data_IF_988217306136
#
_entry.id   IF_988217306136
#
_cell.length_a   1.000
_cell.length_b   1.000
_cell.length_c   1.000
_cell.angle_alpha   90.00
_cell.angle_beta   90.00
_cell.angle_gamma   90.00
#
_symmetry.space_group_name_H-M   'P 1'
#
loop_
_entity.id
_entity.type
_entity.pdbx_description
1 polymer ?
#
# COMPACT_ATOMS: atom_id res chain seq x y z
N UNK A 1 15.05 4.96 25.25
CA UNK A 1 14.72 3.69 25.56
C UNK A 1 13.55 3.67 25.21
N UNK A 2 12.65 3.12 24.53
CA UNK A 2 11.24 2.67 24.15
C UNK A 2 11.30 1.45 25.40
N UNK A 3 10.45 1.74 26.45
CA UNK A 3 9.98 0.50 27.61
C UNK A 3 9.51 -0.82 27.03
N UNK A 4 10.28 -1.90 26.53
CA UNK A 4 9.64 -2.68 25.94
C UNK A 4 9.14 -3.81 27.27
N UNK A 5 7.61 -4.04 27.29
CA UNK A 5 7.06 -4.93 28.30
C UNK A 5 6.13 -5.99 27.20
N UNK A 6 6.34 -7.31 27.82
CA UNK A 6 6.06 -8.66 27.69
C UNK A 6 5.64 -9.52 28.61
N UNK A 7 4.52 -9.65 28.64
CA UNK A 7 3.71 -10.93 29.68
C UNK A 7 3.31 -12.11 28.92
N UNK A 8 3.73 -13.07 29.36
CA UNK A 8 2.44 -14.34 29.50
C UNK A 8 2.82 -15.63 30.21
N UNK A 9 1.79 -15.92 30.46
CA UNK A 9 2.24 -17.92 31.17
C UNK A 9 3.13 -18.67 30.39
N UNK A 10 4.73 -18.86 30.92
CA UNK A 10 5.23 -19.79 30.49
C UNK A 10 5.54 -21.40 30.50
N UNK A 11 4.56 -22.13 30.30
CA UNK A 11 5.05 -23.50 30.51
C UNK A 11 6.40 -24.39 29.87
N UNK A 12 7.59 -24.93 30.34
CA UNK A 12 8.77 -25.62 30.40
C UNK A 12 8.32 -26.91 30.59
N UNK A 13 8.14 -28.13 29.25
CA UNK A 13 8.36 -29.46 29.57
C UNK A 13 9.86 -30.05 29.71
N UNK A 14 9.92 -29.36 30.88
CA UNK A 14 11.76 -29.76 30.91
C UNK A 14 12.87 -28.65 31.09
N UNK A 15 13.51 -28.42 31.90
CA UNK A 15 14.53 -27.38 31.19
C UNK A 15 16.08 -28.21 31.98
N UNK A 16 17.02 -27.89 31.06
CA UNK A 16 18.58 -28.47 30.80
C UNK A 16 19.20 -27.28 31.03
N UNK A 17 20.71 -27.07 31.92
CA UNK A 17 21.53 -25.84 32.01
C UNK A 17 22.74 -26.32 32.17
N UNK A 18 23.38 -25.55 31.27
CA UNK A 18 25.07 -26.14 30.54
C UNK A 18 25.87 -25.06 30.87
N UNK A 19 26.42 -25.16 31.96
CA UNK A 19 27.77 -24.75 32.52
C UNK A 19 28.84 -25.01 32.35
N UNK A 20 29.70 -24.66 31.05
CA UNK A 20 31.09 -24.93 30.99
C UNK A 20 31.81 -23.14 31.02
N UNK A 21 33.23 -23.64 31.04
CA UNK A 21 33.85 -22.80 31.20
C UNK A 21 33.80 -21.03 30.01
N UNK A 22 33.20 -21.81 28.96
CA UNK A 22 32.69 -20.94 27.64
C UNK A 22 31.29 -21.31 27.38
N UNK A 23 30.53 -21.99 28.11
CA UNK A 23 28.94 -21.79 27.69
C UNK A 23 28.17 -21.80 28.49
N UNK A 24 27.33 -20.81 28.60
CA UNK A 24 26.38 -20.72 29.59
C UNK A 24 24.98 -20.59 29.23
N UNK A 25 24.13 -21.77 28.84
CA UNK A 25 23.08 -22.41 28.17
C UNK A 25 22.18 -23.11 28.60
N UNK A 26 20.73 -22.39 28.20
CA UNK A 26 19.43 -23.10 28.87
C UNK A 26 19.01 -23.81 27.93
N UNK A 27 17.93 -24.71 27.72
CA UNK A 27 17.30 -25.73 27.04
C UNK A 27 16.33 -26.01 27.43
N UNK A 28 15.61 -25.96 26.67
CA UNK A 28 13.67 -26.03 26.89
C UNK A 28 13.57 -27.21 25.82
N UNK A 29 13.03 -28.81 26.10
CA UNK A 29 12.60 -29.23 24.74
C UNK A 29 11.40 -28.81 24.19
N UNK A 30 10.74 -28.61 25.10
CA UNK A 30 9.85 -27.57 24.11
C UNK A 30 8.84 -26.75 25.63
N UNK A 31 9.02 -25.41 25.06
CA UNK A 31 8.16 -24.04 25.74
C UNK A 31 6.54 -23.71 24.77
N UNK A 32 5.96 -23.62 25.91
CA UNK A 32 4.69 -22.71 25.52
C UNK A 32 4.51 -21.82 26.26
N UNK A 33 3.85 -20.93 25.31
CA UNK A 33 3.59 -19.31 26.55
C UNK A 33 1.66 -19.27 25.96
N UNK A 34 1.29 -19.40 26.92
CA UNK A 34 -0.12 -19.06 26.57
C UNK A 34 -0.11 -17.11 26.93
N UNK A 35 -1.38 -16.47 26.11
CA UNK A 35 -1.69 -15.27 26.25
C UNK A 35 -0.52 -14.46 26.70
N UNK A 36 0.37 -14.56 25.37
CA UNK A 36 1.11 -13.75 24.94
C UNK A 36 0.63 -12.19 25.10
N UNK A 37 1.39 -11.13 25.60
CA UNK A 37 0.77 -10.09 25.03
C UNK A 37 2.33 -9.21 25.62
N UNK A 38 2.47 -7.83 24.80
CA UNK A 38 3.71 -7.58 24.74
C UNK A 38 3.15 -5.89 24.04
N UNK A 39 4.46 -4.53 24.40
CA UNK A 39 4.47 -3.24 23.95
C UNK A 39 5.42 -2.99 23.43
N UNK A 40 5.40 -1.83 22.30
CA UNK A 40 6.64 -1.50 22.31
C UNK A 40 6.42 -0.25 21.37
N UNK A 41 6.87 0.56 22.30
CA UNK A 41 6.49 1.94 21.76
C UNK A 41 4.71 2.43 22.06
N UNK A 42 4.31 2.57 20.31
CA UNK A 42 3.15 2.90 20.17
C UNK A 42 2.42 1.70 19.42
N UNK A 43 2.93 0.43 19.70
CA UNK A 43 2.54 -0.89 18.86
C UNK A 43 2.36 -1.90 20.04
N UNK A 44 1.27 -2.24 20.27
CA UNK A 44 0.76 -3.48 20.75
C UNK A 44 0.82 -4.76 20.01
N UNK A 45 1.36 -5.62 20.72
CA UNK A 45 0.89 -7.26 20.53
C UNK A 45 0.87 -8.56 21.13
N UNK A 46 0.29 -9.54 20.45
CA UNK A 46 -0.16 -10.86 21.24
C UNK A 46 -0.50 -12.11 20.58
N UNK A 47 -0.34 -12.97 20.98
CA UNK A 47 -0.62 -14.25 20.69
C UNK A 47 -1.55 -15.26 21.28
N UNK A 48 -2.52 -16.11 20.89
CA UNK A 48 -3.15 -16.75 21.66
C UNK A 48 -2.47 -18.37 22.58
N UNK A 49 -1.93 -19.04 21.59
CA UNK A 49 -0.75 -19.71 21.84
C UNK A 49 0.39 -19.54 21.23
N UNK A 50 2.05 -19.68 21.90
CA UNK A 50 3.20 -19.56 20.94
C UNK A 50 3.93 -20.96 21.71
N UNK A 51 4.67 -21.95 20.98
CA UNK A 51 5.24 -22.56 21.15
C UNK A 51 6.19 -23.00 20.22
N UNK A 52 7.74 -23.65 21.07
CA UNK A 52 8.64 -23.43 20.69
C UNK A 52 9.33 -25.10 21.05
N UNK A 53 9.74 -25.92 19.74
CA UNK A 53 10.48 -27.12 20.05
C UNK A 53 12.05 -27.03 20.21
N UNK A 54 12.45 -27.25 21.03
CA UNK A 54 14.05 -27.31 21.72
C UNK A 54 14.67 -25.49 21.20
N UNK A 55 13.64 -25.09 22.54
CA UNK A 55 14.32 -23.73 22.44
C UNK A 55 15.76 -23.46 23.63
N UNK A 56 16.77 -22.92 22.81
CA UNK A 56 17.77 -22.85 23.14
C UNK A 56 18.15 -21.83 23.73
N UNK A 57 18.87 -20.87 24.56
CA UNK A 57 18.94 -19.79 24.64
C UNK A 57 20.91 -19.44 25.65
N UNK A 58 21.32 -19.00 25.37
CA UNK A 58 22.63 -18.17 25.80
C UNK A 58 22.18 -16.76 26.63
N UNK A 59 22.84 -17.39 27.62
CA UNK A 59 22.43 -16.70 29.20
C UNK A 59 22.95 -15.05 28.56
N UNK A 60 24.43 -15.10 27.91
CA UNK A 60 24.98 -13.83 27.83
C UNK A 60 24.83 -12.91 26.41
N UNK A 61 23.88 -12.16 26.41
CA UNK A 61 23.17 -11.60 25.09
C UNK A 61 21.61 -11.96 24.72
N UNK A 62 21.46 -11.42 23.68
CA UNK A 62 20.10 -12.08 22.87
C UNK A 62 20.66 -12.67 22.01
N UNK A 63 21.09 -14.16 22.32
CA UNK A 63 20.65 -15.43 20.96
C UNK A 63 20.13 -16.57 21.60
N UNK A 64 19.36 -16.55 20.83
CA UNK A 64 18.00 -17.36 21.03
C UNK A 64 18.01 -18.54 19.48
N UNK A 65 17.69 -19.68 19.95
CA UNK A 65 16.96 -20.30 18.55
C UNK A 65 16.26 -21.74 18.79
N UNK A 66 15.56 -21.92 18.12
CA UNK A 66 14.55 -22.95 18.20
C UNK A 66 14.48 -24.15 17.02
N UNK A 67 14.25 -24.96 16.81
CA UNK A 67 13.79 -26.50 15.61
C UNK A 67 12.66 -26.08 15.10
N UNK A 68 11.37 -25.24 16.06
CA UNK A 68 10.65 -25.08 15.27
C UNK A 68 9.71 -24.04 16.09
N UNK A 69 8.72 -23.48 15.71
CA UNK A 69 8.10 -22.81 16.52
C UNK A 69 6.73 -22.35 15.80
N UNK A 70 5.57 -22.27 16.42
CA UNK A 70 4.16 -21.69 15.82
C UNK A 70 3.74 -20.83 16.85
N UNK A 71 2.77 -20.07 16.30
CA UNK A 71 1.83 -19.27 17.11
C UNK A 71 0.36 -19.06 16.62
N UNK A 72 -0.30 -18.86 17.02
CA UNK A 72 -2.08 -19.18 16.89
C UNK A 72 -2.97 -17.85 17.49
N UNK A 73 -3.69 -17.08 16.51
CA UNK A 73 -4.32 -16.30 16.96
C UNK A 73 -3.25 -14.65 17.13
N UNK A 74 -2.24 -14.87 16.53
CA UNK A 74 -1.77 -13.49 16.86
C UNK A 74 -1.69 -12.54 16.11
N UNK A 75 -1.74 -11.30 17.14
CA UNK A 75 -2.21 -9.74 16.36
C UNK A 75 -1.25 -9.01 16.96
N UNK A 76 -1.46 -7.45 16.35
CA UNK A 76 -0.54 -6.87 16.63
C UNK A 76 -1.89 -5.09 15.80
N UNK A 77 -1.54 -4.06 16.81
CA UNK A 77 -2.14 -3.05 16.62
C UNK A 77 -1.26 -1.88 17.33
N UNK A 78 -2.02 -0.75 16.13
CA UNK A 78 -1.03 0.79 17.20
C UNK A 78 -2.25 1.18 17.97
N UNK A 79 -1.70 1.56 18.64
CA UNK A 79 -1.89 2.05 20.18
C UNK A 79 -3.40 3.41 20.10
N UNK A 80 -2.93 4.06 18.94
CA UNK A 80 -3.72 5.14 18.20
C UNK A 80 -4.95 4.80 17.42
N UNK A 81 -4.62 3.50 17.29
CA UNK A 81 -6.16 2.91 16.30
C UNK A 81 -6.04 3.10 14.81
N UNK A 82 -4.37 3.28 14.52
CA UNK A 82 -4.23 3.72 13.26
C UNK A 82 -4.22 2.65 12.44
N UNK A 83 -4.06 1.03 12.82
CA UNK A 83 -3.74 -0.19 11.58
C UNK A 83 -4.46 -0.97 12.91
N UNK A 84 -4.20 -2.36 12.80
CA UNK A 84 -4.68 -3.63 12.99
C UNK A 84 -4.19 -4.94 11.87
N UNK A 85 -3.67 -5.91 12.71
CA UNK A 85 -3.04 -7.09 12.01
C UNK A 85 -3.73 -8.03 12.71
N UNK A 86 -4.22 -8.85 11.53
CA UNK A 86 -4.12 -10.33 12.41
C UNK A 86 -4.02 -11.69 11.77
N UNK A 87 -3.23 -12.80 12.07
CA UNK A 87 -2.54 -13.73 11.65
C UNK A 87 -3.32 -14.93 12.46
N UNK A 88 -4.11 -15.52 11.56
CA UNK A 88 -4.81 -16.67 12.78
C UNK A 88 -3.74 -17.86 12.63
N UNK A 89 -2.71 -18.34 12.03
CA UNK A 89 -1.85 -19.23 12.29
C UNK A 89 -0.32 -18.28 11.98
N UNK A 90 0.82 -18.65 12.69
CA UNK A 90 2.23 -18.96 12.29
C UNK A 90 3.30 -20.21 12.26
N UNK A 91 3.87 -20.67 11.71
CA UNK A 91 4.61 -21.64 11.13
C UNK A 91 5.95 -21.71 11.01
N UNK A 92 6.71 -21.58 11.46
CA UNK A 92 8.21 -21.40 11.55
C UNK A 92 8.82 -23.16 11.36
N UNK A 93 8.48 -24.06 10.67
CA UNK A 93 9.01 -25.57 10.81
C UNK A 93 10.51 -26.07 10.44
N UNK A 94 11.52 -24.79 10.62
CA UNK A 94 12.23 -24.80 10.72
C UNK A 94 13.01 -24.09 11.82
N UNK A 95 12.01 -23.58 12.61
CA UNK A 95 12.78 -22.53 13.92
C UNK A 95 12.58 -21.50 13.53
N UNK A 96 13.41 -20.59 14.54
CA UNK A 96 13.43 -18.90 14.33
C UNK A 96 15.00 -18.94 15.35
N UNK A 97 15.36 -18.02 14.37
CA UNK A 97 17.00 -17.39 15.64
C UNK A 97 16.84 -16.05 15.63
N UNK A 98 17.08 -15.67 17.33
CA UNK A 98 16.94 -14.22 17.92
C UNK A 98 18.53 -14.14 18.23
N UNK A 99 19.03 -12.92 17.01
CA UNK A 99 20.41 -12.29 17.54
C UNK A 99 20.37 -10.73 17.70
N UNK A 100 20.98 -10.36 18.24
CA UNK A 100 21.52 -8.58 18.49
C UNK A 100 22.25 -8.31 17.23
N UNK A 101 21.12 -7.35 16.18
CA UNK A 101 21.95 -6.77 15.01
C UNK A 101 22.92 -5.55 15.02
N UNK A 102 23.94 -5.45 14.10
CA UNK A 102 24.97 -4.84 14.41
C UNK A 102 24.60 -3.47 14.63
N UNK A 103 23.59 -3.11 14.13
CA UNK A 103 23.03 -1.67 14.47
C UNK A 103 21.99 -1.45 15.09
N UNK A 104 22.14 -2.00 16.34
CA UNK A 104 21.31 -2.14 17.23
C UNK A 104 20.00 -3.13 17.33
N UNK A 105 19.20 -3.03 18.07
CA UNK A 105 17.81 -3.79 18.30
C UNK A 105 18.12 -5.61 17.98
N UNK A 106 16.93 -5.97 17.85
CA UNK A 106 16.88 -7.57 17.67
C UNK A 106 16.59 -8.21 16.39
N UNK A 107 17.30 -8.93 15.62
CA UNK A 107 17.43 -9.78 14.35
C UNK A 107 16.37 -10.86 14.67
N UNK A 108 15.61 -11.17 13.91
CA UNK A 108 14.82 -12.33 14.49
C UNK A 108 14.95 -12.88 12.47
N UNK A 109 15.45 -13.92 12.59
CA UNK A 109 15.91 -15.08 11.05
C UNK A 109 15.03 -16.14 11.15
N UNK A 110 14.52 -16.84 9.93
CA UNK A 110 13.67 -17.45 9.60
C UNK A 110 13.81 -18.00 8.30
N UNK A 111 14.50 -19.53 8.42
CA UNK A 111 14.52 -20.06 7.23
C UNK A 111 13.02 -20.71 6.46
N UNK A 112 12.34 -20.76 6.99
CA UNK A 112 10.99 -21.23 6.12
C UNK A 112 9.93 -20.23 7.72
N UNK A 113 8.60 -19.72 7.09
CA UNK A 113 7.39 -18.44 7.41
C UNK A 113 6.31 -19.00 6.76
N UNK A 114 5.46 -19.75 7.59
CA UNK A 114 3.87 -19.25 6.52
C UNK A 114 3.14 -18.71 7.77
N UNK A 115 2.57 -17.68 7.07
CA UNK A 115 1.39 -17.04 7.88
C UNK A 115 0.03 -17.33 6.80
N UNK A 116 -0.85 -18.13 8.10
CA UNK A 116 -2.54 -18.63 7.70
C UNK A 116 -3.09 -17.05 8.02
N UNK A 117 -4.23 -17.20 6.99
CA UNK A 117 -4.87 -16.05 7.15
C UNK A 117 -5.00 -14.90 7.38
N UNK A 118 -3.78 -13.94 7.11
CA UNK A 118 -3.30 -12.80 7.30
C UNK A 118 -4.61 -11.41 6.92
N UNK A 119 -4.93 -10.81 8.10
CA UNK A 119 -5.71 -9.81 8.04
C UNK A 119 -5.30 -8.65 8.50
N UNK A 120 -5.39 -7.34 7.71
CA UNK A 120 -5.05 -6.43 7.61
C UNK A 120 -5.96 -4.84 7.65
N UNK A 121 -6.26 -3.77 8.61
CA UNK A 121 -7.32 -3.39 8.44
C UNK A 121 -6.24 -1.82 9.22
N UNK A 122 -6.97 -0.95 8.18
CA UNK A 122 -6.38 0.80 8.22
C UNK A 122 -7.84 1.50 8.46
N UNK A 123 -8.16 1.97 9.38
CA UNK A 123 -9.04 2.76 9.43
C UNK A 123 -8.95 3.87 9.03
N UNK A 124 -8.25 4.82 9.27
CA UNK A 124 -7.70 6.09 8.23
C UNK A 124 -6.12 6.50 7.99
N UNK A 125 -6.14 6.10 6.82
CA UNK A 125 -5.16 6.44 6.17
C UNK A 125 -4.81 7.59 5.81
N UNK A 126 -5.31 8.70 6.39
CA UNK A 126 -4.78 10.37 6.48
C UNK A 126 -3.76 10.23 7.50
N UNK A 127 -4.44 9.16 8.71
CA UNK A 127 -3.09 9.32 9.89
C UNK A 127 -1.60 8.86 9.82
N UNK A 128 -1.14 8.35 8.58
CA UNK A 128 0.06 8.20 7.72
C UNK A 128 0.44 9.20 6.89
N UNK A 129 -0.42 10.38 6.45
CA UNK A 129 0.35 11.51 5.96
C UNK A 129 1.37 12.50 6.92
N UNK A 130 2.92 12.36 6.73
CA UNK A 130 3.64 12.70 7.59
C UNK A 130 3.22 14.28 7.39
N UNK A 131 2.51 14.49 8.67
CA UNK A 131 2.44 16.36 9.32
C UNK A 131 3.70 16.88 8.54
N UNK A 132 3.62 17.98 7.41
CA UNK A 132 4.27 19.12 7.07
C UNK A 132 5.63 19.40 8.37
N UNK A 133 6.72 18.92 7.82
CA UNK A 133 8.03 19.00 9.15
C UNK A 133 7.42 20.30 9.62
N UNK A 134 7.91 20.94 10.72
CA UNK A 134 8.50 22.19 11.66
C UNK A 134 9.48 22.65 10.64
N UNK A 135 9.53 24.21 10.06
CA UNK A 135 10.11 24.68 9.69
C UNK A 135 11.24 24.94 10.15
N UNK A 136 12.13 23.90 9.21
CA UNK A 136 13.68 23.77 9.42
C UNK A 136 14.44 25.21 9.47
N UNK A 137 15.33 25.61 10.15
CA UNK A 137 16.02 26.82 9.59
C UNK A 137 16.93 26.32 8.58
N UNK A 138 17.27 27.76 7.69
CA UNK A 138 17.56 27.59 6.79
C UNK A 138 18.82 27.01 6.41
N UNK A 139 19.08 25.60 5.74
CA UNK A 139 20.18 24.91 5.22
C UNK A 139 19.91 25.68 3.27
N UNK A 140 20.52 24.92 2.71
CA UNK A 140 20.83 25.25 1.41
C UNK A 140 19.10 24.49 0.24
N UNK A 141 18.37 25.47 -0.34
CA UNK A 141 17.35 25.09 -0.64
C UNK A 141 17.65 23.34 -1.25
N UNK A 142 16.35 22.54 -0.45
CA UNK A 142 16.18 21.11 -0.71
C UNK A 142 16.34 20.78 -2.51
N UNK A 143 17.32 20.10 -3.17
CA UNK A 143 16.65 19.86 -4.80
C UNK A 143 15.23 19.70 -4.69
N UNK A 144 14.20 19.98 -5.38
CA UNK A 144 13.01 19.90 -5.27
C UNK A 144 12.48 18.02 -5.85
N UNK A 145 12.01 17.78 -4.61
CA UNK A 145 11.82 16.60 -4.74
C UNK A 145 10.88 16.15 -6.05
N UNK A 146 11.56 14.86 -6.59
CA UNK A 146 11.00 14.47 -7.88
C UNK A 146 9.71 13.93 -7.61
N UNK A 147 9.53 13.95 -8.72
CA UNK A 147 8.01 13.29 -9.28
C UNK A 147 8.19 11.86 -8.94
N UNK A 148 6.62 11.37 -7.92
CA UNK A 148 6.79 10.32 -7.59
C UNK A 148 7.43 8.60 -8.94
N UNK A 149 6.41 9.57 -9.80
CA UNK A 149 6.04 8.72 -11.04
C UNK A 149 7.66 7.98 -11.31
N UNK A 150 9.19 8.48 -11.05
CA UNK A 150 10.62 7.86 -11.38
C UNK A 150 10.40 6.73 -10.41
N UNK A 151 9.95 6.58 -8.96
CA UNK A 151 9.62 5.40 -8.20
C UNK A 151 8.83 4.62 -8.89
N UNK A 152 8.11 4.58 -9.72
CA UNK A 152 6.70 3.92 -9.99
C UNK A 152 7.10 3.26 -11.45
N UNK A 153 8.55 3.32 -12.13
CA UNK A 153 8.98 2.58 -13.31
C UNK A 153 8.85 0.67 -13.42
N UNK A 154 8.55 0.08 -12.40
CA UNK A 154 7.85 -0.81 -12.30
C UNK A 154 6.07 -1.24 -13.64
N UNK A 155 5.60 -0.36 -13.09
CA UNK A 155 4.22 0.01 -13.43
C UNK A 155 4.33 -0.05 -15.31
N UNK A 156 5.79 0.25 -15.95
CA UNK A 156 6.26 0.33 -17.09
C UNK A 156 5.78 -0.82 -17.67
N UNK A 157 5.86 -2.22 -17.51
CA UNK A 157 6.10 -3.53 -17.28
C UNK A 157 4.91 -3.96 -17.40
N UNK A 158 3.54 -3.28 -16.66
CA UNK A 158 2.12 -3.70 -16.66
C UNK A 158 1.71 -3.80 -17.86
N UNK A 159 0.67 -4.97 -18.65
CA UNK A 159 -0.03 -4.95 -19.42
C UNK A 159 -1.48 -5.04 -19.01
N UNK A 160 -2.44 -5.54 -19.94
CA UNK A 160 -3.94 -5.65 -19.81
C UNK A 160 -4.84 -4.33 -20.14
N UNK A 161 -6.20 -4.13 -19.74
CA UNK A 161 -7.31 -3.75 -20.11
C UNK A 161 -7.57 -2.85 -18.55
N UNK A 162 -8.61 -1.43 -19.17
CA UNK A 162 -9.11 -0.84 -18.48
C UNK A 162 -10.48 -1.28 -18.90
N UNK A 163 -11.77 -1.44 -18.24
CA UNK A 163 -13.04 -1.06 -18.40
C UNK A 163 -13.70 -0.36 -17.46
N UNK A 164 -14.56 0.81 -17.81
CA UNK A 164 -15.24 1.98 -16.73
C UNK A 164 -16.49 2.07 -17.36
N UNK A 165 -17.26 2.37 -17.05
CA UNK A 165 -18.50 3.46 -17.02
C UNK A 165 -18.50 4.05 -16.22
N UNK A 166 -18.22 5.87 -17.21
CA UNK A 166 -18.42 6.90 -16.60
C UNK A 166 -19.86 7.18 -16.37
N UNK A 167 -20.10 7.97 -15.48
CA UNK A 167 -21.49 8.73 -15.14
C UNK A 167 -21.65 9.74 -14.51
N UNK A 168 -21.62 10.92 -15.52
CA UNK A 168 -21.75 12.41 -15.42
C UNK A 168 -23.35 12.74 -15.07
N UNK A 169 -23.17 13.64 -13.62
CA UNK A 169 -24.63 14.39 -13.34
C UNK A 169 -23.92 15.81 -13.41
N UNK A 170 -24.67 16.71 -15.02
CA UNK A 170 -24.57 17.93 -14.91
C UNK A 170 -26.20 18.68 -14.54
N UNK A 171 -26.18 19.99 -13.47
CA UNK A 171 -26.82 20.96 -13.86
C UNK A 171 -27.22 21.94 -14.70
N UNK A 172 -27.43 22.12 -16.33
CA UNK A 172 -27.22 22.82 -16.95
C UNK A 172 -28.24 24.07 -16.96
N UNK A 173 -28.22 24.83 -17.14
CA UNK A 173 -29.20 26.25 -17.07
C UNK A 173 -29.87 26.20 -18.68
N UNK A 174 -31.20 26.18 -18.17
CA UNK A 174 -32.47 26.00 -19.63
C UNK A 174 -32.82 24.54 -19.66
N UNK A 175 -31.66 23.57 -19.41
CA UNK A 175 -32.37 22.00 -19.71
C UNK A 175 -32.59 21.45 -18.77
N UNK A 176 -32.03 21.63 -17.45
CA UNK A 176 -32.12 20.90 -16.28
C UNK A 176 -30.81 19.63 -15.76
N UNK A 177 -31.36 18.85 -15.16
CA UNK A 177 -30.09 17.73 -14.64
C UNK A 177 -30.36 16.78 -16.12
N UNK A 178 -29.12 16.63 -16.30
CA UNK A 178 -28.64 15.27 -17.29
C UNK A 178 -27.78 14.04 -16.95
N UNK A 179 -28.37 13.04 -17.10
CA UNK A 179 -27.22 12.14 -16.19
C UNK A 179 -27.05 11.11 -17.74
N UNK A 180 -25.44 11.15 -17.76
CA UNK A 180 -24.94 10.33 -18.98
C UNK A 180 -24.40 9.37 -18.53
N UNK A 181 -24.22 7.78 -19.21
CA UNK A 181 -23.16 7.01 -19.01
C UNK A 181 -22.67 6.15 -20.05
N UNK A 182 -21.61 5.79 -20.02
CA UNK A 182 -20.80 5.65 -21.10
C UNK A 182 -19.75 4.67 -20.26
N UNK A 183 -19.78 3.15 -21.04
CA UNK A 183 -18.78 2.72 -21.12
C UNK A 183 -17.71 3.02 -21.70
N UNK A 184 -16.62 2.70 -21.76
CA UNK A 184 -15.07 2.95 -22.55
C UNK A 184 -14.34 1.85 -21.86
N UNK A 185 -13.83 1.08 -22.88
CA UNK A 185 -12.41 -0.10 -22.78
C UNK A 185 -11.00 0.77 -23.53
N UNK A 186 -10.00 0.32 -22.21
CA UNK A 186 -8.88 0.80 -22.86
C UNK A 186 -8.12 -0.05 -22.79
N UNK A 187 -6.59 -0.30 -23.87
CA UNK A 187 -5.76 -1.45 -23.71
C UNK A 187 -4.61 -0.92 -22.72
N UNK A 188 -4.18 -1.12 -22.04
CA UNK A 188 -3.00 -1.17 -21.88
C UNK A 188 -1.51 -1.70 -22.01
N UNK A 189 -0.74 -1.00 -22.69
CA UNK A 189 0.45 -2.28 -23.24
C UNK A 189 1.40 -1.19 -23.01
N UNK A 190 2.91 -1.84 -22.09
CA UNK A 190 3.88 -1.63 -22.03
C UNK A 190 3.79 -0.28 -21.21
N UNK A 191 2.89 -0.72 -20.08
CA UNK A 191 2.54 0.37 -18.54
C UNK A 191 2.01 1.86 -19.13
N UNK A 192 1.13 1.71 -20.65
CA UNK A 192 1.23 3.01 -20.85
C UNK A 192 -0.77 2.53 -21.65
N UNK A 193 -1.56 3.68 -21.32
CA UNK A 193 -3.01 3.22 -22.38
C UNK A 193 -2.92 4.34 -22.83
N UNK A 194 -3.70 4.52 -24.14
CA UNK A 194 -3.79 5.49 -24.96
C UNK A 194 -4.81 6.48 -24.67
N UNK A 195 -5.07 7.66 -24.62
CA UNK A 195 -5.86 8.63 -24.23
C UNK A 195 -6.47 9.17 -25.37
N UNK A 196 -6.09 9.05 -26.69
CA UNK A 196 -7.19 9.47 -27.33
C UNK A 196 -8.56 8.27 -28.26
N UNK A 197 -8.10 7.31 -27.96
CA UNK A 197 -9.23 5.88 -27.54
C UNK A 197 -10.27 6.32 -26.28
N UNK A 198 -9.51 6.51 -25.34
CA UNK A 198 -10.80 7.19 -23.96
C UNK A 198 -11.50 8.39 -24.38
N UNK A 199 -10.79 9.21 -24.99
CA UNK A 199 -11.54 10.70 -25.62
C UNK A 199 -12.24 10.07 -26.73
N UNK A 200 -12.06 9.35 -27.58
CA UNK A 200 -12.88 8.99 -28.59
C UNK A 200 -13.82 8.24 -28.63
N UNK A 201 -14.08 7.05 -27.29
CA UNK A 201 -14.88 6.29 -26.40
C UNK A 201 -15.89 7.47 -25.76
N UNK A 202 -15.44 8.67 -25.55
CA UNK A 202 -16.44 9.60 -24.44
C UNK A 202 -16.84 10.81 -25.77
N UNK A 203 -16.37 10.93 -27.07
CA UNK A 203 -17.21 12.08 -28.01
C UNK A 203 -18.16 11.69 -28.59
N UNK A 204 -18.97 10.93 -28.33
CA UNK A 204 -20.35 10.84 -28.52
C UNK A 204 -21.72 11.39 -27.75
N UNK A 205 -21.11 11.75 -26.39
CA UNK A 205 -21.64 12.37 -25.58
C UNK A 205 -22.17 14.02 -25.94
N UNK A 206 -23.08 13.98 -26.71
CA UNK A 206 -23.56 15.07 -27.56
C UNK A 206 -22.88 16.21 -26.71
N UNK A 207 -22.19 16.94 -27.43
CA UNK A 207 -21.55 18.27 -27.18
C UNK A 207 -20.41 18.49 -25.86
N UNK A 208 -19.53 17.67 -26.01
CA UNK A 208 -18.01 18.42 -25.95
C UNK A 208 -17.73 18.40 -24.71
N UNK A 209 -18.56 17.81 -23.25
CA UNK A 209 -18.84 17.92 -22.18
C UNK A 209 -17.54 17.13 -21.11
N UNK A 210 -17.06 16.54 -21.69
CA UNK A 210 -15.28 15.75 -20.98
C UNK A 210 -14.51 16.15 -22.10
N UNK A 211 -13.51 16.90 -21.53
CA UNK A 211 -11.96 17.23 -22.27
C UNK A 211 -11.21 16.44 -21.94
N UNK A 212 -10.24 15.65 -22.50
CA UNK A 212 -8.99 14.70 -22.18
C UNK A 212 -7.95 14.96 -22.74
N UNK A 213 -7.11 15.69 -22.66
CA UNK A 213 -5.74 15.81 -23.32
C UNK A 213 -4.87 16.10 -22.65
N UNK A 214 -3.53 16.90 -23.27
CA UNK A 214 -2.42 17.35 -22.84
C UNK A 214 -1.90 18.56 -22.86
N UNK A 215 -2.08 19.34 -21.78
CA UNK A 215 -1.39 21.04 -21.44
C UNK A 215 -0.72 21.31 -20.65
N UNK A 216 0.17 21.81 -21.14
CA UNK A 216 1.56 22.68 -19.88
C UNK A 216 2.10 21.36 -19.31
N UNK A 217 2.65 20.44 -20.08
CA UNK A 217 3.18 19.05 -19.53
C UNK A 217 2.56 18.30 -18.48
N UNK A 218 0.94 18.10 -18.65
CA UNK A 218 0.17 17.69 -18.14
C UNK A 218 -0.86 16.84 -18.66
N UNK A 219 -0.94 15.88 -18.37
CA UNK A 219 -2.18 14.67 -18.93
C UNK A 219 -3.43 15.61 -18.04
N UNK A 220 -4.70 16.13 -18.39
CA UNK A 220 -5.63 16.36 -17.77
C UNK A 220 -7.24 16.08 -17.99
N UNK A 221 -8.11 15.80 -16.99
CA UNK A 221 -9.54 15.66 -17.41
C UNK A 221 -10.07 17.02 -17.12
N UNK A 222 -10.99 17.57 -18.01
CA UNK A 222 -11.40 18.55 -17.62
C UNK A 222 -13.36 18.31 -17.64
N UNK A 223 -14.01 19.27 -18.13
CA UNK A 223 -15.20 19.71 -18.81
C UNK A 223 -15.42 20.84 -19.43
N UNK A 224 -15.75 20.64 -20.65
CA UNK A 224 -16.03 21.88 -21.65
C UNK A 224 -17.36 22.42 -21.77
N UNK A 225 -17.61 23.71 -21.25
CA UNK A 225 -18.83 24.36 -21.69
C UNK A 225 -18.59 25.11 -22.66
N UNK A 226 -19.43 24.97 -23.80
CA UNK A 226 -19.09 25.86 -25.34
C UNK A 226 -19.24 27.51 -25.25
N UNK A 227 -19.61 28.13 -24.29
CA UNK A 227 -19.34 29.44 -23.85
C UNK A 227 -18.72 29.61 -22.47
N UNK A 228 -18.61 29.17 -22.00
CA UNK A 228 -17.54 29.30 -20.64
C UNK A 228 -15.88 28.52 -20.17
N UNK A 229 -15.48 27.91 -21.08
CA UNK A 229 -14.16 27.70 -21.70
C UNK A 229 -14.44 26.24 -20.64
N UNK A 230 -13.28 25.77 -20.81
CA UNK A 230 -12.75 24.51 -20.12
C UNK A 230 -12.37 24.39 -18.37
N UNK A 231 -13.38 23.50 -17.81
CA UNK A 231 -12.84 23.89 -16.20
C UNK A 231 -12.41 22.16 -15.92
N UNK A 232 -10.78 22.07 -15.64
CA UNK A 232 -10.45 21.22 -14.72
C UNK A 232 -10.68 20.37 -13.98
N UNK A 233 -11.26 19.18 -13.88
CA UNK A 233 -11.68 18.00 -12.48
C UNK A 233 -10.11 17.36 -12.06
N UNK A 234 -9.48 16.86 -12.68
CA UNK A 234 -8.12 16.47 -12.63
C UNK A 234 -7.16 16.70 -13.68
N UNK A 235 -5.73 16.66 -12.77
CA UNK A 235 -5.11 17.00 -13.79
C UNK A 235 -3.29 15.82 -13.30
N UNK A 236 -2.71 15.39 -13.86
CA UNK A 236 -1.65 14.47 -13.88
C UNK A 236 -0.44 15.45 -14.62
N UNK A 237 1.02 15.64 -14.00
CA UNK A 237 1.89 16.05 -14.08
C UNK A 237 3.14 14.67 -14.69
N UNK A 238 3.75 15.62 -15.84
CA UNK A 238 4.21 14.63 -16.92
C UNK A 238 5.67 15.01 -16.59
N UNK A 239 6.49 13.75 -16.06
CA UNK A 239 8.03 13.71 -16.62
C UNK A 239 8.53 13.84 -18.05
N UNK A 240 9.41 14.12 -18.18
CA UNK A 240 10.13 14.16 -19.13
C UNK A 240 10.13 13.00 -20.25
N UNK A 241 9.93 11.71 -19.49
CA UNK A 241 10.00 10.61 -20.06
C UNK A 241 8.32 10.38 -20.64
N UNK A 242 7.45 10.46 -19.77
CA UNK A 242 5.89 10.23 -19.64
C UNK A 242 5.40 11.66 -21.26
N UNK A 243 6.01 13.01 -21.19
CA UNK A 243 5.78 13.52 -21.92
C UNK A 243 5.98 13.27 -23.60
N UNK A 244 7.23 12.56 -23.58
CA UNK A 244 7.85 11.79 -25.05
C UNK A 244 6.51 10.94 -25.41
N UNK A 245 6.09 10.05 -24.53
CA UNK A 245 5.11 8.95 -24.53
C UNK A 245 3.93 9.65 -25.14
N UNK A 246 3.50 10.46 -23.72
CA UNK A 246 2.20 11.60 -24.66
C UNK A 246 2.26 11.88 -25.82
N UNK A 247 3.55 12.55 -26.69
CA UNK A 247 3.27 12.91 -28.02
C UNK A 247 3.02 11.44 -29.37
N UNK A 248 2.53 10.71 -28.61
CA UNK A 248 2.28 9.38 -29.34
C UNK A 248 0.84 8.81 -29.30
N UNK A 249 0.32 9.66 -28.14
CA UNK A 249 -1.42 9.47 -27.39
C UNK A 249 -0.82 8.79 -26.87
N UNK A 250 -0.13 8.17 -26.00
CA UNK A 250 -0.39 7.60 -24.77
C UNK A 250 0.29 8.09 -23.90
N UNK A 251 0.00 7.47 -22.65
CA UNK A 251 -0.45 8.01 -21.07
C UNK A 251 0.42 6.67 -20.22
N UNK A 252 1.38 7.06 -19.84
CA UNK A 252 1.96 5.96 -18.79
C UNK A 252 1.07 5.90 -17.24
N UNK A 253 0.87 4.72 -16.95
CA UNK A 253 0.12 4.57 -15.64
C UNK A 253 0.61 5.20 -14.33
N UNK A 254 1.93 5.54 -14.31
CA UNK A 254 3.10 6.04 -13.08
C UNK A 254 3.08 7.48 -12.98
N UNK A 255 2.35 8.03 -14.58
CA UNK A 255 1.81 9.25 -14.23
C UNK A 255 0.43 9.70 -13.75
N UNK A 256 0.14 8.49 -13.06
CA UNK A 256 -1.57 8.97 -12.65
C UNK A 256 -1.40 8.97 -11.32
N UNK A 257 -0.20 8.56 -10.40
CA UNK A 257 0.43 8.48 -9.46
C UNK A 257 0.16 9.87 -8.56
N UNK A 258 0.35 10.61 -9.12
CA UNK A 258 0.58 12.62 -8.37
C UNK A 258 -0.62 13.44 -9.19
N UNK A 259 -2.26 12.86 -8.36
CA UNK A 259 -3.10 13.57 -8.85
C UNK A 259 -3.28 15.09 -8.64
N UNK A 260 -3.97 16.35 -8.97
CA UNK A 260 -4.08 17.69 -8.70
C UNK A 260 -5.44 17.89 -9.03
N UNK A 261 -6.24 17.95 -7.84
CA UNK A 261 -7.93 18.50 -8.09
C UNK A 261 -7.83 20.00 -7.61
N UNK A 262 -8.42 21.12 -8.72
CA UNK A 262 -8.85 22.08 -8.45
C UNK A 262 -9.16 22.58 -7.66
N UNK A 263 -9.33 23.46 -6.72
CA UNK A 263 -10.31 23.81 -5.45
C UNK A 263 -10.26 23.40 -4.18
N UNK A 264 -9.33 22.35 -3.76
CA UNK A 264 -8.92 22.43 -2.71
C UNK A 264 -8.12 22.99 -1.96
N UNK A 265 -8.63 23.93 -1.36
CA UNK A 265 -7.97 24.95 -0.71
C UNK A 265 -7.56 24.10 1.33
N UNK A 266 -6.67 23.54 1.48
CA UNK A 266 -6.02 23.29 2.86
C UNK A 266 -7.36 23.94 3.87
N UNK A 267 -7.88 23.23 5.12
CA UNK A 267 -8.62 23.66 5.87
C UNK A 267 -7.87 25.23 6.56
N UNK A 268 -8.45 26.26 5.68
CA UNK A 268 -8.20 27.28 6.57
C UNK A 268 -9.45 27.50 7.73
N UNK A 269 -8.62 27.62 9.23
CA UNK A 269 -9.56 28.13 10.08
C UNK A 269 -10.18 29.32 10.09
N UNK A 270 -11.48 29.46 9.56
CA UNK A 270 -11.71 30.74 9.52
C UNK A 270 -13.25 30.65 10.20
N UNK A 271 -13.76 30.77 11.30
CA UNK A 271 -15.18 30.94 11.80
C UNK A 271 -15.87 31.90 11.06
N UNK A 272 -17.36 32.18 10.68
CA UNK A 272 -17.75 33.20 10.57
C UNK A 272 -18.05 33.96 9.26
N UNK A 273 -18.78 33.37 8.33
CA UNK A 273 -19.73 34.38 7.39
C UNK A 273 -20.91 32.83 6.73
N UNK A 274 -22.32 33.41 7.20
CA UNK A 274 -22.99 32.64 6.62
C UNK A 274 -23.18 33.17 5.11
N UNK A 275 -22.46 32.36 4.26
CA UNK A 275 -22.49 32.22 2.76
C UNK A 275 -23.97 32.38 1.92
N UNK A 276 -24.52 33.89 1.78
CA UNK A 276 -25.66 33.91 0.85
C UNK A 276 -25.41 32.86 -0.57
N UNK A 277 -26.48 31.92 -0.46
CA UNK A 277 -26.99 31.48 -2.19
C UNK A 277 -26.25 32.39 -3.10
N UNK A 278 -25.38 31.63 -3.64
CA UNK A 278 -24.89 31.98 -5.35
C UNK A 278 -24.69 30.82 -5.88
N UNK A 279 -26.24 30.08 -6.22
CA UNK A 279 -26.14 29.22 -6.80
C UNK A 279 -25.97 29.41 -8.58
N UNK A 280 -24.69 29.35 -8.58
CA UNK A 280 -23.94 29.77 -9.92
C UNK A 280 -24.72 28.41 -10.96
N UNK A 281 -25.29 29.07 -12.07
CA UNK A 281 -25.45 28.09 -13.58
C UNK A 281 -23.87 27.25 -13.66
N UNK A 282 -24.54 26.47 -14.14
CA UNK A 282 -23.48 25.50 -14.55
C UNK A 282 -22.23 24.55 -13.89
N UNK A 283 -23.11 23.79 -12.47
CA UNK A 283 -21.65 23.11 -11.70
C UNK A 283 -22.21 21.61 -12.08
N UNK A 284 -21.19 21.08 -11.89
CA UNK A 284 -21.36 19.75 -11.74
C UNK A 284 -21.56 19.40 -10.42
N UNK A 285 -22.53 18.48 -10.62
CA UNK A 285 -23.40 18.00 -9.09
C UNK A 285 -22.58 16.67 -8.46
N UNK A 286 -22.42 16.29 -9.49
CA UNK A 286 -21.57 14.88 -9.19
C UNK A 286 -20.86 14.09 -10.31
N UNK A 287 -19.91 13.32 -10.42
CA UNK A 287 -19.11 12.55 -11.23
C UNK A 287 -18.58 10.97 -10.74
N UNK A 288 -18.96 10.35 -10.99
CA UNK A 288 -18.61 8.73 -10.71
C UNK A 288 -18.33 7.80 -11.63
N UNK A 289 -17.44 7.39 -11.39
CA UNK A 289 -17.05 6.28 -11.76
C UNK A 289 -16.96 5.10 -11.92
N UNK A 290 -18.27 4.11 -12.04
CA UNK A 290 -18.75 3.22 -11.70
C UNK A 290 -18.52 2.07 -12.91
N UNK A 291 -18.92 0.40 -11.90
CA UNK A 291 -18.10 -0.67 -12.91
C UNK A 291 -16.69 -0.48 -13.61
N UNK A 292 -16.00 -0.09 -12.69
CA UNK A 292 -14.88 -0.29 -12.51
C UNK A 292 -13.77 -1.44 -13.04
N UNK A 293 -13.53 -2.15 -14.25
CA UNK A 293 -12.91 -3.53 -14.22
C UNK A 293 -11.88 -3.51 -15.07
N UNK A 294 -10.77 -3.53 -13.80
CA UNK A 294 -9.33 -3.33 -14.41
C UNK A 294 -8.79 -4.78 -14.12
N UNK A 295 -8.26 -5.29 -15.47
CA UNK A 295 -7.16 -6.73 -15.56
C UNK A 295 -5.91 -6.18 -15.78
N UNK A 296 -5.00 -6.15 -15.21
CA UNK A 296 -3.56 -5.72 -14.98
C UNK A 296 -2.65 -7.06 -14.78
N UNK A 297 -1.78 -7.62 -15.81
CA UNK A 297 -0.65 -8.29 -15.36
C UNK A 297 0.43 -8.01 -15.85
N UNK A 298 1.73 -8.54 -14.76
CA UNK A 298 3.34 -8.50 -15.43
C UNK A 298 4.07 -9.52 -15.32
N UNK A 299 4.34 -9.53 -16.80
CA UNK A 299 4.93 -11.22 -17.38
C UNK A 299 6.81 -11.20 -16.94
N UNK A 300 7.32 -10.05 -17.74
CA UNK A 300 8.40 -9.72 -16.52
C UNK A 300 9.00 -9.36 -15.51
N UNK A 301 9.87 -9.93 -14.90
CA UNK A 301 10.33 -9.40 -13.06
C UNK A 301 10.43 -8.01 -13.25
N UNK A 302 10.14 -7.28 -12.23
CA UNK A 302 10.09 -5.59 -11.93
C UNK A 302 10.71 -5.63 -10.46
N UNK A 303 11.98 -4.42 -10.52
CA UNK A 303 12.05 -3.61 -9.68
C UNK A 303 11.29 -2.41 -8.71
N UNK A 304 10.90 -2.22 -7.76
CA UNK A 304 10.66 -1.17 -7.12
C UNK A 304 11.15 -0.72 -5.88
N UNK A 305 12.08 -0.03 -6.35
CA UNK A 305 12.74 0.77 -5.00
C UNK A 305 11.57 1.44 -4.27
N UNK A 306 11.30 1.39 -2.62
CA UNK A 306 10.95 1.67 -2.15
C UNK A 306 11.19 1.50 -0.73
N UNK A 307 10.87 2.38 0.20
CA UNK A 307 11.15 2.53 1.55
C UNK A 307 12.65 2.00 2.02
N UNK A 308 13.26 2.69 0.98
CA UNK A 308 14.57 2.77 1.34
C UNK A 308 15.17 1.24 1.22
N UNK A 309 14.71 0.42 0.38
CA UNK A 309 14.92 -0.90 0.07
C UNK A 309 14.65 -1.62 -1.19
N UNK A 310 14.58 -2.51 -1.81
CA UNK A 310 13.98 -2.94 -3.22
C UNK A 310 12.95 -4.19 -2.97
N UNK A 311 11.82 -3.85 -3.78
CA UNK A 311 11.01 -5.14 -3.87
C UNK A 311 11.43 -5.93 -5.07
N UNK A 312 11.63 -6.92 -5.53
CA UNK A 312 11.35 -7.55 -6.71
C UNK A 312 10.18 -8.05 -6.90
N UNK A 313 9.33 -7.67 -7.68
CA UNK A 313 7.83 -8.91 -8.07
C UNK A 313 8.45 -9.67 -9.82
N UNK A 314 8.23 -11.42 -9.13
CA UNK A 314 8.38 -12.27 -9.34
C UNK A 314 9.70 -12.71 -9.64
N UNK A 315 10.58 -14.13 -10.00
CA UNK A 315 11.46 -14.52 -9.95
C UNK A 315 11.67 -15.10 -11.44
N UNK A 316 12.99 -15.87 -11.43
CA UNK A 316 13.60 -16.26 -12.96
C UNK A 316 12.52 -17.31 -13.01
N UNK A 317 11.42 -18.10 -12.98
CA UNK A 317 10.49 -18.82 -13.27
C UNK A 317 8.97 -18.56 -12.87
N UNK A 318 9.37 -17.45 -12.25
CA UNK A 318 7.32 -16.71 -11.98
C UNK A 318 7.28 -15.61 -12.42
N UNK A 319 5.94 -15.42 -13.08
CA UNK A 319 5.42 -14.44 -13.27
C UNK A 319 5.14 -13.04 -11.93
N UNK A 320 5.61 -11.49 -12.11
CA UNK A 320 5.75 -10.47 -11.34
C UNK A 320 4.13 -10.79 -10.75
N UNK A 321 3.06 -10.23 -11.52
CA UNK A 321 1.78 -10.27 -11.35
C UNK A 321 0.80 -11.06 -11.94
N UNK A 322 -0.02 -12.00 -11.79
CA UNK A 322 -1.10 -12.61 -12.78
C UNK A 322 -2.30 -12.14 -11.98
N UNK A 323 -3.10 -12.04 -13.39
CA UNK A 323 -4.75 -11.76 -13.07
C UNK A 323 -5.09 -11.16 -12.42
N UNK A 324 -4.62 -9.77 -11.50
CA UNK A 324 -5.03 -8.59 -11.08
C UNK A 324 -6.30 -7.78 -11.56
N UNK A 325 -7.18 -8.05 -10.52
CA UNK A 325 -8.82 -7.70 -11.35
C UNK A 325 -8.52 -6.80 -10.32
N UNK A 326 -9.01 -5.48 -10.48
CA UNK A 326 -9.63 -4.04 -9.57
C UNK A 326 -10.33 -4.03 -10.38
N UNK A 327 -11.51 -3.73 -9.35
CA UNK A 327 -13.32 -3.63 -9.37
C UNK A 327 -13.58 -2.55 -8.42
N UNK A 328 -14.62 -2.05 -8.86
CA UNK A 328 -15.63 -0.77 -8.01
C UNK A 328 -16.01 -0.09 -8.71
N UNK A 329 -16.06 1.17 -7.73
CA UNK A 329 -16.65 2.36 -8.19
C UNK A 329 -16.20 3.66 -6.83
N UNK A 330 -16.11 4.95 -7.99
CA UNK A 330 -15.64 6.41 -7.41
C UNK A 330 -16.87 7.16 -7.52
N UNK A 331 -17.41 7.76 -6.55
CA UNK A 331 -18.42 8.74 -6.45
C UNK A 331 -17.85 10.53 -5.87
N UNK A 332 -17.68 11.38 -6.85
CA UNK A 332 -17.73 12.71 -5.92
C UNK A 332 -18.77 13.61 -6.42
N UNK A 333 -18.89 14.31 -5.24
CA UNK A 333 -18.69 14.06 -3.96
C UNK A 333 -19.57 12.97 -3.53
N UNK A 334 -18.79 11.93 -2.52
CA UNK A 334 -19.80 10.56 -2.23
C UNK A 334 -18.55 9.61 -2.10
N UNK A 335 -19.22 8.67 -1.28
CA UNK A 335 -18.45 7.36 -0.53
C UNK A 335 -18.15 6.68 -2.64
N UNK A 336 -17.03 5.76 -2.23
CA UNK A 336 -16.77 4.78 -3.54
C UNK A 336 -16.12 3.99 -2.33
N UNK A 337 -15.66 2.64 -2.99
CA UNK A 337 -15.06 1.23 -2.67
C UNK A 337 -14.58 1.03 -3.81
N UNK A 338 -12.93 0.56 -3.96
CA UNK A 338 -12.16 0.03 -5.24
C UNK A 338 -11.70 -1.10 -4.23
N UNK A 339 -12.49 -2.50 -4.89
CA UNK A 339 -11.92 -3.84 -4.78
C UNK A 339 -10.74 -4.62 -5.25
N UNK A 340 -9.84 -5.44 -5.02
CA UNK A 340 -8.80 -6.06 -5.89
C UNK A 340 -8.27 -7.02 -5.56
N UNK A 341 -8.43 -8.01 -6.54
CA UNK A 341 -7.96 -9.57 -6.04
C UNK A 341 -6.90 -10.05 -7.34
N UNK A 342 -6.04 -10.59 -6.80
CA UNK A 342 -5.02 -11.19 -7.68
C UNK A 342 -4.84 -12.59 -7.60
N UNK A 343 -3.95 -13.03 -8.22
CA UNK A 343 -3.89 -14.77 -8.48
C UNK A 343 -2.40 -14.42 -7.03
N UNK A 344 -1.64 -15.39 -6.81
CA UNK A 344 -0.44 -15.46 -5.96
C UNK A 344 0.42 -14.50 -7.23
N UNK A 345 1.35 -14.03 -5.81
CA UNK A 345 2.29 -13.07 -6.33
C UNK A 345 3.77 -13.56 -5.43
N UNK A 346 4.44 -13.82 -6.46
CA UNK A 346 5.75 -13.73 -6.07
C UNK A 346 6.46 -12.96 -6.06
N UNK A 347 7.27 -12.65 -4.95
CA UNK A 347 8.26 -11.17 -4.52
C UNK A 347 9.35 -11.76 -4.04
N UNK A 348 10.58 -10.68 -4.33
CA UNK A 348 11.80 -10.89 -3.53
C UNK A 348 11.67 -8.93 -2.98
N UNK A 349 12.14 -9.22 -0.98
CA UNK A 349 12.09 -8.24 -0.69
C UNK A 349 13.69 -8.18 0.12
N UNK A 350 14.40 -7.33 -0.02
CA UNK A 350 16.00 -6.69 0.17
C UNK A 350 15.66 -5.17 0.73
N UNK A 351 15.96 -5.55 2.23
CA UNK A 351 16.39 -4.28 3.20
C UNK A 351 15.26 -3.35 2.78
N UNK A 352 14.16 -3.66 3.26
CA UNK A 352 12.82 -2.89 3.37
C UNK A 352 13.08 -2.26 4.70
N UNK A 353 12.67 -0.82 4.73
CA UNK A 353 12.40 -0.08 6.11
C UNK A 353 11.38 0.84 6.46
N UNK A 354 10.82 -0.40 6.82
CA UNK A 354 9.43 0.20 6.96
C UNK A 354 9.27 0.76 9.03
N UNK A 355 9.78 2.34 9.36
CA UNK A 355 10.12 3.09 10.76
C UNK A 355 11.12 2.56 11.34
N UNK A 356 10.69 1.91 12.16
CA UNK A 356 12.38 1.00 13.04
C UNK A 356 12.04 -0.20 12.71
N UNK A 357 11.50 -0.94 11.85
CA UNK A 357 11.75 -2.03 11.48
C UNK A 357 12.58 -2.07 9.95
N UNK A 358 13.44 -3.25 10.29
CA UNK A 358 13.69 -3.64 8.62
C UNK A 358 13.67 -4.55 8.39
N UNK A 359 13.20 -5.06 6.57
CA UNK A 359 12.77 -6.59 6.51
C UNK A 359 13.66 -6.91 5.31
N UNK A 360 13.93 -8.19 4.96
CA UNK A 360 14.41 -8.91 3.57
C UNK A 360 13.43 -10.63 3.71
N UNK A 361 13.32 -10.67 2.85
CA UNK A 361 13.20 -11.96 2.59
C UNK A 361 13.74 -12.48 1.08
N UNK A 362 13.82 -13.43 0.55
CA UNK A 362 14.27 -14.42 -0.51
C UNK A 362 12.91 -14.36 -1.42
N UNK A 363 12.43 -15.15 -0.47
CA UNK A 363 11.16 -15.41 -1.24
C UNK A 363 9.75 -15.18 -0.82
N UNK A 364 9.09 -13.88 -0.80
CA UNK A 364 7.65 -13.73 -0.23
C UNK A 364 6.79 -14.05 -1.64
N UNK A 365 6.08 -15.22 -0.99
CA UNK A 365 4.82 -15.76 -2.03
C UNK A 365 3.35 -15.24 -1.03
N UNK A 366 3.12 -14.43 -1.95
CA UNK A 366 1.65 -14.13 -0.84
C UNK A 366 0.55 -15.20 -1.93
N UNK A 367 -0.30 -15.86 -1.40
CA UNK A 367 -1.31 -16.55 -1.89
C UNK A 367 -2.63 -15.96 -2.58
N UNK A 368 -3.43 -16.22 -3.25
CA UNK A 368 -4.70 -15.40 -3.72
C UNK A 368 -5.00 -14.57 -2.77
N UNK A 369 -5.45 -13.53 -3.01
CA UNK A 369 -6.12 -11.92 -2.29
C UNK A 369 -7.17 -12.19 -2.99
N UNK A 370 -8.10 -12.52 -1.89
CA UNK A 370 -9.72 -12.16 -2.00
C UNK A 370 -10.40 -10.95 -1.91
N UNK A 371 -9.81 -10.54 -1.03
CA UNK A 371 -10.14 -8.60 -0.38
C UNK A 371 -8.76 -7.71 -0.53
N UNK A 372 -8.71 -7.24 -1.10
CA UNK A 372 -8.02 -5.96 -0.83
C UNK A 372 -9.02 -4.45 -1.49
N UNK A 373 -9.48 -4.09 -0.20
CA UNK A 373 -10.80 -3.65 -0.52
C UNK A 373 -9.81 -1.77 -0.22
N UNK A 374 -10.12 -0.84 -0.15
CA UNK A 374 -9.44 0.85 -0.51
C UNK A 374 -11.33 1.44 -1.04
N UNK A 375 -11.90 1.74 0.26
CA UNK A 375 -12.78 2.68 0.89
C UNK A 375 -11.61 4.46 0.49
N UNK A 376 -13.36 5.13 -0.27
CA UNK A 376 -12.69 6.17 -0.75
C UNK A 376 -13.99 7.51 0.07
N UNK A 377 -13.25 8.77 0.18
CA UNK A 377 -14.56 9.89 0.11
C UNK A 377 -14.12 11.02 -0.96
N UNK A 378 -15.01 10.89 -1.86
CA UNK A 378 -14.40 11.32 -3.30
C UNK A 378 -13.65 10.23 -3.89
N UNK A 379 -12.28 11.06 -4.51
CA UNK A 379 -11.39 10.71 -4.61
C UNK A 379 -9.75 10.62 -3.62
N UNK A 380 -10.23 10.78 -2.30
CA UNK A 380 -9.28 10.76 -1.61
C UNK A 380 -10.22 9.14 -0.48
N UNK A 381 -8.71 8.44 -0.77
CA UNK A 381 -8.70 7.24 0.07
C UNK A 381 -9.15 7.30 1.71
N UNK A 382 -9.09 6.81 2.07
CA UNK A 382 -10.14 6.92 3.71
C UNK A 382 -9.81 5.47 4.43
N UNK A 383 -9.65 4.45 3.80
CA UNK A 383 -9.21 3.63 4.62
C UNK A 383 -9.00 2.26 3.67
N UNK A 384 -7.84 1.49 4.30
CA UNK A 384 -7.75 -0.12 3.72
C UNK A 384 -8.01 -1.31 4.49
N UNK A 385 -8.53 -2.42 4.01
CA UNK A 385 -8.83 -3.49 4.72
C UNK A 385 -7.84 -4.36 3.90
N UNK A 386 -7.41 -5.58 3.90
CA UNK A 386 -6.79 -6.31 2.81
C UNK A 386 -6.62 -8.03 3.74
N UNK A 387 -7.46 -9.41 3.19
CA UNK A 387 -7.00 -10.35 3.53
C UNK A 387 -6.48 -11.13 2.58
N UNK A 388 -5.82 -11.82 3.26
CA UNK A 388 -4.55 -12.52 2.37
C UNK A 388 -4.54 -14.14 3.05
N UNK A 389 -5.24 -15.50 2.27
CA UNK A 389 -5.11 -16.76 3.06
C UNK A 389 -3.64 -17.36 3.69
N UNK A 390 -2.95 -17.23 2.32
CA UNK A 390 -1.32 -17.37 3.37
C UNK A 390 -0.13 -16.67 2.60
N UNK A 391 0.69 -16.27 3.34
CA UNK A 391 1.90 -15.81 3.11
C UNK A 391 3.04 -16.41 3.59
N UNK A 392 3.64 -16.88 2.47
CA UNK A 392 5.11 -17.26 2.88
C UNK A 392 6.33 -17.05 2.51
N UNK A 393 7.32 -16.96 3.45
CA UNK A 393 8.61 -16.35 2.93
C UNK A 393 9.76 -17.43 3.89
N UNK A 394 11.03 -17.45 2.67
CA UNK A 394 11.83 -17.93 2.77
C UNK A 394 13.38 -17.55 2.99
N UNK A 395 14.50 -17.40 4.13
CA UNK A 395 15.18 -16.65 4.70
C UNK A 395 14.62 -15.09 5.21
N UNK A 396 13.30 -14.98 5.82
CA UNK A 396 13.30 -14.12 6.59
C UNK A 396 14.38 -13.45 7.55
N UNK A 397 14.32 -12.52 7.23
CA UNK A 397 15.00 -11.57 8.44
C UNK A 397 14.44 -10.46 8.82
N UNK A 398 14.12 -10.55 9.80
CA UNK A 398 13.27 -8.82 10.53
C UNK A 398 14.45 -8.47 11.48
N UNK A 399 14.58 -6.85 11.58
CA UNK A 399 15.73 -6.36 12.13
C UNK A 399 14.49 -5.07 12.97
N UNK A 400 14.31 -5.50 14.78
CA UNK A 400 13.35 -4.69 15.52
C UNK A 400 13.85 -3.62 16.28
N UNK A 401 13.43 -2.22 16.28
CA UNK A 401 14.68 -1.46 17.16
C UNK A 401 16.06 -1.03 16.27
N UNK A 402 16.49 -1.52 15.53
CA UNK A 402 17.86 -0.84 14.90
C UNK A 402 17.71 0.24 14.09
N UNK A 403 18.93 1.36 14.52
CA UNK A 403 18.94 2.30 13.99
C UNK A 403 19.18 2.71 12.36
N UNK A 404 18.38 3.26 11.25
CA UNK A 404 18.90 3.31 9.80
C UNK A 404 20.68 3.28 9.66
N UNK A 405 21.20 2.55 9.16
CA UNK A 405 21.97 2.50 9.02
C UNK A 405 22.35 3.57 7.75
N UNK A 406 23.21 4.72 8.65
CA UNK A 406 23.66 5.56 7.61
C UNK A 406 24.21 5.52 6.06
#
# INVERSE_FOLDING_TARGET
>A
MSEHRTQGNIRVDGLAFTLDDQTRRLDFPRAVIEGLKGESGSVEYGAGTVAFDALAGRLKGVDWATESASAERFWLRDKDGRYEMHIEGIELPHGVRLTKSAGGGVELNAQHASLADVKLHVPDLTAFRSKTPPPVPADPPPEPAGLRQERLRFLDAIGGSVGLTIKVMLDLPVVGTRTLDQTVNVEIKDGAFDFKKLEHGLSWIEGAFLDIGIDNGRFRIGYGMPILGTKEIISFALDQDASAVAAFDRIPLRSLADPRIPGRRAPSPSPDKPDKKDEKPGRLRSLSVGDLNIHLSMVAPRNLDAFGGTIRFGGDDAPGIVDLLIVGSLVQPGEGVIGARAGAVDMTVKDLHLGGLALTADRLHVGPMDVLEVAFEGFTPKSLSAALHRVTATNLSLILGGSRPT
#
